data_IF_697596004454
#
_entry.id   IF_697596004454
#
_cell.length_a   1.000
_cell.length_b   1.000
_cell.length_c   1.000
_cell.angle_alpha   90.00
_cell.angle_beta   90.00
_cell.angle_gamma   90.00
#
_symmetry.space_group_name_H-M   'P 1'
#
loop_
_entity.id
_entity.type
_entity.pdbx_description
1 polymer ?
#
# COMPACT_ATOMS: atom_id res chain seq x y z
N UNK A 1 -24.98 -23.62 -44.92
CA UNK A 1 -24.96 -22.31 -45.34
C UNK A 1 -26.12 -21.45 -45.70
N UNK A 2 -27.55 -21.94 -46.00
CA UNK A 2 -28.55 -21.08 -46.80
C UNK A 2 -29.59 -20.36 -45.76
N UNK A 3 -29.89 -21.12 -44.67
CA UNK A 3 -30.83 -20.92 -43.89
C UNK A 3 -30.47 -19.61 -42.65
N UNK A 4 -29.19 -19.62 -42.23
CA UNK A 4 -28.92 -18.81 -41.41
C UNK A 4 -28.61 -16.84 -41.98
N UNK A 5 -28.95 -17.04 -43.78
CA UNK A 5 -28.90 -15.81 -44.01
C UNK A 5 -29.81 -14.85 -44.19
N UNK A 6 -31.14 -15.93 -44.16
CA UNK A 6 -33.05 -15.41 -44.31
C UNK A 6 -32.62 -14.60 -42.74
N UNK A 7 -32.86 -14.76 -41.84
CA UNK A 7 -33.58 -14.53 -40.26
C UNK A 7 -32.48 -12.91 -39.84
N UNK A 8 -30.98 -12.48 -40.84
CA UNK A 8 -30.54 -11.66 -40.52
C UNK A 8 -31.32 -10.37 -41.07
N UNK A 9 -31.57 -10.76 -42.42
CA UNK A 9 -32.30 -9.82 -43.17
C UNK A 9 -34.15 -9.46 -42.68
N UNK A 10 -34.96 -9.90 -42.30
CA UNK A 10 -35.77 -10.36 -41.78
C UNK A 10 -35.73 -8.90 -40.44
N UNK A 11 -34.92 -9.28 -39.73
CA UNK A 11 -34.74 -8.40 -38.41
C UNK A 11 -34.51 -6.89 -38.53
N UNK A 12 -34.13 -6.19 -39.65
CA UNK A 12 -32.84 -4.97 -40.42
C UNK A 12 -34.36 -4.20 -40.40
N UNK A 13 -35.60 -4.95 -40.85
CA UNK A 13 -36.88 -3.92 -41.13
C UNK A 13 -37.79 -3.92 -40.29
N UNK A 14 -37.64 -4.26 -39.12
CA UNK A 14 -38.95 -4.01 -38.66
C UNK A 14 -38.50 -3.63 -36.98
N UNK A 15 -38.73 -2.03 -36.91
CA UNK A 15 -38.17 -1.27 -36.26
C UNK A 15 -38.42 -2.39 -34.26
N UNK A 16 -37.65 -2.10 -33.40
CA UNK A 16 -37.20 -2.91 -32.40
C UNK A 16 -36.09 -2.27 -31.67
N UNK A 17 -35.92 -0.61 -31.54
CA UNK A 17 -34.93 -0.15 -30.80
C UNK A 17 -35.01 -0.61 -29.08
N UNK A 18 -35.62 -1.28 -28.54
CA UNK A 18 -35.81 -1.34 -27.22
C UNK A 18 -34.94 -3.07 -26.84
N UNK A 19 -35.14 -3.99 -28.24
CA UNK A 19 -34.41 -5.42 -27.83
C UNK A 19 -32.79 -5.69 -28.02
N UNK A 20 -32.10 -4.62 -28.35
CA UNK A 20 -30.89 -4.81 -28.55
C UNK A 20 -29.48 -4.02 -27.36
N UNK A 21 -30.53 -3.51 -26.38
CA UNK A 21 -30.41 -3.19 -25.27
C UNK A 21 -30.13 -4.27 -23.78
N UNK A 22 -31.42 -4.77 -23.76
CA UNK A 22 -31.49 -5.58 -22.96
C UNK A 22 -30.40 -6.89 -23.21
N UNK A 23 -30.04 -7.77 -23.83
CA UNK A 23 -29.35 -9.00 -24.47
C UNK A 23 -27.88 -8.20 -24.23
N UNK A 24 -27.11 -6.81 -24.08
CA UNK A 24 -26.27 -6.38 -24.44
C UNK A 24 -25.79 -6.14 -22.62
N UNK A 25 -26.90 -6.05 -21.64
CA UNK A 25 -26.64 -6.05 -20.30
C UNK A 25 -26.60 -7.37 -20.20
N UNK A 26 -27.42 -8.19 -20.26
CA UNK A 26 -27.23 -9.79 -19.64
C UNK A 26 -25.45 -10.18 -20.16
N UNK A 27 -25.18 -10.10 -21.46
CA UNK A 27 -24.20 -10.58 -21.91
C UNK A 27 -23.14 -9.55 -21.19
N UNK A 28 -22.74 -8.62 -20.52
CA UNK A 28 -21.33 -7.91 -19.65
C UNK A 28 -21.88 -8.48 -18.18
N UNK A 29 -22.86 -8.78 -17.54
CA UNK A 29 -22.77 -8.64 -16.27
C UNK A 29 -22.66 -10.62 -16.20
N UNK A 30 -22.51 -11.61 -17.14
CA UNK A 30 -22.06 -13.01 -17.48
C UNK A 30 -20.57 -12.91 -17.39
N UNK A 31 -20.22 -11.94 -17.46
CA UNK A 31 -18.45 -12.40 -17.34
C UNK A 31 -17.34 -11.77 -16.63
N UNK A 32 -17.70 -11.12 -15.50
CA UNK A 32 -17.51 -10.55 -13.78
C UNK A 32 -18.43 -10.42 -13.12
N UNK A 33 -18.06 -11.66 -12.22
CA UNK A 33 -18.56 -12.04 -10.91
C UNK A 33 -17.95 -10.59 -10.05
N UNK A 34 -18.80 -10.07 -8.86
CA UNK A 34 -17.98 -9.02 -8.19
C UNK A 34 -16.70 -9.99 -8.23
N UNK A 35 -15.31 -9.30 -8.16
CA UNK A 35 -14.35 -9.37 -7.73
C UNK A 35 -14.45 -9.92 -6.28
N UNK A 36 -13.80 -11.36 -6.10
CA UNK A 36 -13.79 -11.92 -4.53
C UNK A 36 -13.39 -10.60 -3.80
N UNK A 37 -13.91 -10.56 -2.61
CA UNK A 37 -13.89 -9.61 -1.60
C UNK A 37 -12.55 -9.87 -1.31
N UNK A 38 -11.45 -9.13 -1.15
CA UNK A 38 -10.19 -8.90 -0.23
C UNK A 38 -10.05 -9.64 0.74
N UNK A 39 -9.60 -11.20 0.52
CA UNK A 39 -9.57 -11.62 2.46
C UNK A 39 -8.53 -10.68 2.89
N UNK A 40 -8.82 -10.48 3.63
CA UNK A 40 -7.90 -9.67 5.24
C UNK A 40 -7.13 -11.13 5.80
N UNK A 41 -6.09 -11.29 5.65
CA UNK A 41 -5.47 -12.05 5.70
C UNK A 41 -4.71 -11.33 7.26
N UNK A 42 -4.55 -12.05 8.84
CA UNK A 42 -3.79 -12.33 9.88
C UNK A 42 -2.05 -12.22 9.63
N UNK A 43 -2.07 -12.58 8.32
CA UNK A 43 -0.96 -13.02 7.76
C UNK A 43 0.67 -12.09 8.26
N UNK A 44 1.42 -12.22 9.03
CA UNK A 44 2.63 -11.55 9.63
C UNK A 44 3.57 -11.80 8.38
N UNK A 45 4.38 -10.41 8.55
CA UNK A 45 5.59 -11.12 7.57
C UNK A 45 6.79 -11.04 8.16
N UNK A 46 7.41 -12.66 8.04
CA UNK A 46 8.23 -12.99 8.50
C UNK A 46 9.89 -13.31 7.41
N UNK A 47 10.32 -12.67 7.81
CA UNK A 47 12.09 -12.60 7.31
C UNK A 47 12.57 -14.05 6.54
N UNK A 48 12.79 -14.05 5.16
CA UNK A 48 13.79 -14.69 4.44
C UNK A 48 15.15 -14.34 5.32
N UNK A 49 15.49 -15.39 6.38
CA UNK A 49 16.87 -14.67 6.81
C UNK A 49 17.82 -15.34 5.36
N UNK A 50 18.61 -14.35 4.81
CA UNK A 50 19.79 -14.62 3.88
C UNK A 50 21.04 -14.20 4.66
N UNK A 51 21.52 -15.18 5.44
CA UNK A 51 23.01 -15.27 5.83
C UNK A 51 24.27 -14.93 4.82
N UNK A 52 23.63 -15.04 3.48
CA UNK A 52 24.97 -14.79 2.80
C UNK A 52 24.97 -13.72 2.16
N UNK A 53 24.20 -12.67 2.87
CA UNK A 53 24.34 -11.06 2.51
C UNK A 53 25.69 -10.43 3.11
N UNK A 54 26.09 -9.92 2.10
CA UNK A 54 27.81 -9.06 3.23
C UNK A 54 27.33 -7.97 3.27
N UNK A 55 27.06 -7.03 2.33
CA UNK A 55 26.55 -5.31 2.43
C UNK A 55 25.20 -5.57 1.44
N UNK A 56 24.40 -4.28 2.19
CA UNK A 56 22.96 -4.03 1.95
C UNK A 56 22.61 -2.47 1.75
N UNK A 57 21.71 -2.11 0.90
CA UNK A 57 21.56 -0.81 0.29
C UNK A 57 20.26 -0.56 0.88
N UNK A 58 20.32 0.65 1.43
CA UNK A 58 18.56 0.87 1.43
C UNK A 58 18.05 1.98 0.96
N UNK A 59 17.32 1.98 0.51
CA UNK A 59 16.13 3.52 -0.03
C UNK A 59 15.37 3.40 0.24
N UNK A 60 14.64 4.94 0.85
CA UNK A 60 13.21 5.43 1.01
C UNK A 60 12.39 6.01 0.15
N UNK A 61 11.85 5.79 -0.65
CA UNK A 61 10.75 6.57 -0.93
C UNK A 61 9.44 7.33 0.03
N UNK A 62 9.51 8.49 -0.13
CA UNK A 62 7.77 8.76 0.60
C UNK A 62 7.17 9.16 -0.85
N UNK A 63 5.75 9.27 -0.25
CA UNK A 63 4.55 9.61 -0.99
C UNK A 63 3.85 10.83 -0.77
N UNK A 64 2.83 11.06 -1.77
CA UNK A 64 2.51 12.77 -2.04
C UNK A 64 2.18 13.30 -0.34
N UNK A 65 2.96 15.05 -0.68
CA UNK A 65 3.21 15.72 0.43
C UNK A 65 4.55 15.62 1.39
N UNK A 66 4.80 14.21 1.31
CA UNK A 66 6.06 14.08 2.50
C UNK A 66 7.05 14.42 2.13
N UNK A 67 7.47 15.57 2.50
CA UNK A 67 8.93 16.83 2.87
C UNK A 67 9.09 15.72 4.09
N UNK A 68 10.69 15.15 3.90
CA UNK A 68 11.35 14.11 5.02
C UNK A 68 10.44 14.26 6.33
N UNK A 69 9.60 13.24 6.81
CA UNK A 69 9.24 12.92 7.80
C UNK A 69 9.73 12.69 9.00
N UNK A 70 9.64 13.07 10.27
CA UNK A 70 10.25 12.99 11.33
C UNK A 70 10.67 11.59 11.83
N UNK A 71 9.39 10.78 11.35
CA UNK A 71 9.62 8.96 11.12
C UNK A 71 10.60 8.77 10.32
N UNK A 72 10.93 9.20 9.21
CA UNK A 72 11.66 8.91 8.26
C UNK A 72 13.21 8.62 9.30
N UNK A 73 13.60 9.72 10.07
CA UNK A 73 14.74 9.69 10.47
C UNK A 73 15.20 9.06 11.38
N UNK A 74 14.19 8.55 12.34
CA UNK A 74 14.21 7.05 12.86
C UNK A 74 14.45 6.09 12.24
N UNK A 75 13.55 5.99 11.31
CA UNK A 75 14.08 4.58 10.55
C UNK A 75 15.60 4.69 10.04
N UNK A 76 15.95 5.75 9.41
CA UNK A 76 16.99 6.14 8.67
C UNK A 76 18.43 5.78 9.86
N UNK A 77 18.19 6.20 11.06
CA UNK A 77 19.37 5.46 12.10
C UNK A 77 18.73 4.42 12.26
N UNK A 78 17.89 3.49 12.32
CA UNK A 78 17.79 1.85 12.71
C UNK A 78 18.77 1.23 11.51
N UNK A 79 18.38 2.02 10.25
CA UNK A 79 19.25 1.63 8.85
C UNK A 79 20.64 1.92 8.94
N UNK A 80 21.13 2.96 9.53
CA UNK A 80 22.39 3.00 9.41
C UNK A 80 22.98 2.26 10.72
N UNK A 81 22.54 1.67 11.81
CA UNK A 81 22.75 0.55 12.50
C UNK A 81 23.28 -0.65 12.10
N UNK A 82 22.60 -0.91 11.12
CA UNK A 82 22.70 -2.26 10.45
C UNK A 82 24.52 -2.71 10.48
N UNK A 83 24.75 -3.30 10.55
CA UNK A 83 26.54 -3.51 10.64
C UNK A 83 26.84 -4.08 8.79
N UNK A 84 25.62 -4.76 8.27
CA UNK A 84 25.74 -5.23 6.41
C UNK A 84 25.42 -3.68 5.44
N UNK A 85 25.15 -2.45 6.69
CA UNK A 85 24.39 -1.62 5.71
C UNK A 85 25.86 -0.54 4.50
N UNK A 86 25.72 -0.45 3.71
CA UNK A 86 26.44 0.03 3.01
C UNK A 86 26.26 1.39 2.44
N UNK A 87 24.98 1.84 2.49
CA UNK A 87 24.54 3.18 2.43
C UNK A 87 23.33 2.99 2.72
N UNK A 88 22.07 4.44 3.33
CA UNK A 88 20.98 4.65 3.60
C UNK A 88 20.80 5.75 3.12
N UNK A 89 19.95 5.78 2.00
CA UNK A 89 19.52 7.01 1.06
C UNK A 89 17.96 7.40 1.03
N UNK A 90 17.47 8.77 1.17
CA UNK A 90 16.31 9.04 0.25
C UNK A 90 16.05 9.45 -0.57
N UNK A 91 15.40 8.83 -1.63
CA UNK A 91 14.88 9.62 -3.13
C UNK A 91 13.60 10.61 -2.66
N UNK A 92 14.49 11.90 -2.90
CA UNK A 92 12.89 12.69 -2.94
C UNK A 92 12.19 12.71 -4.45
N UNK A 93 11.16 12.00 -4.50
CA UNK A 93 10.56 12.52 -5.80
C UNK A 93 9.42 13.72 -6.25
N UNK A 94 10.24 14.12 -7.50
CA UNK A 94 8.84 15.17 -7.96
C UNK A 94 7.47 14.81 -8.27
N UNK A 95 6.65 15.36 -7.61
CA UNK A 95 5.09 15.37 -8.17
C UNK A 95 4.67 15.52 -8.51
N UNK A 96 5.39 16.74 -9.15
CA UNK A 96 4.80 17.50 -10.10
C UNK A 96 4.76 16.91 -11.19
N UNK A 97 5.87 15.96 -11.82
CA UNK A 97 6.12 14.79 -12.96
C UNK A 97 4.80 13.62 -13.02
N UNK A 98 5.05 13.27 -14.22
CA UNK A 98 4.11 12.02 -14.10
C UNK A 98 4.55 10.51 -13.93
N UNK A 99 4.16 9.52 -13.45
CA UNK A 99 4.76 8.44 -12.93
C UNK A 99 5.99 7.83 -13.82
N UNK A 100 6.14 7.99 -15.07
CA UNK A 100 7.17 7.57 -16.01
C UNK A 100 8.31 8.41 -16.44
N UNK A 101 8.22 9.81 -15.77
CA UNK A 101 9.08 10.42 -15.70
C UNK A 101 9.96 10.60 -14.38
N UNK A 102 8.72 10.63 -13.18
CA UNK A 102 9.36 10.10 -12.01
C UNK A 102 10.38 8.56 -11.63
N UNK A 103 9.83 8.05 -12.25
CA UNK A 103 10.33 6.32 -12.50
C UNK A 103 11.83 6.21 -13.41
N UNK A 104 12.02 7.16 -14.13
CA UNK A 104 13.20 7.61 -15.05
C UNK A 104 14.05 8.34 -14.82
N UNK A 105 13.36 9.23 -13.63
CA UNK A 105 14.51 9.76 -12.51
C UNK A 105 14.88 9.10 -11.70
N UNK A 106 14.13 8.07 -11.40
CA UNK A 106 14.46 7.09 -9.56
C UNK A 106 15.41 6.18 -10.34
N UNK A 107 15.10 5.28 -11.77
CA UNK A 107 16.11 4.47 -12.01
C UNK A 107 17.70 5.24 -12.48
N UNK A 108 17.55 6.44 -12.76
CA UNK A 108 18.87 6.83 -13.14
C UNK A 108 19.51 7.28 -11.62
N UNK A 109 18.91 7.63 -10.70
CA UNK A 109 19.69 7.52 -9.44
C UNK A 109 19.80 6.99 -8.38
N UNK A 110 19.31 5.40 -9.16
CA UNK A 110 19.88 4.33 -8.56
C UNK A 110 20.60 3.29 -9.10
N UNK A 111 21.07 3.86 -10.36
CA UNK A 111 22.39 3.41 -11.23
C UNK A 111 23.35 4.32 -11.04
N UNK A 112 23.32 5.38 -10.88
CA UNK A 112 24.32 6.05 -9.88
C UNK A 112 24.93 6.03 -8.55
N UNK A 113 23.70 5.82 -7.65
CA UNK A 113 24.12 5.04 -6.54
C UNK A 113 24.71 3.46 -6.40
N UNK A 114 23.90 2.96 -7.08
CA UNK A 114 24.66 1.07 -7.13
C UNK A 114 25.87 1.44 -7.85
N UNK A 115 26.23 2.09 -8.88
CA UNK A 115 27.52 1.79 -9.19
C UNK A 115 28.63 2.48 -7.90
N UNK A 116 28.66 3.19 -7.60
CA UNK A 116 29.23 3.67 -6.16
C UNK A 116 29.20 2.50 -5.11
N UNK A 117 28.32 1.52 -5.03
CA UNK A 117 28.61 1.12 -3.27
C UNK A 117 28.48 -0.87 -4.20
N UNK A 118 29.66 -0.79 -4.15
CA UNK A 118 29.53 -2.88 -3.83
C UNK A 118 28.62 -3.08 -2.62
N UNK A 119 27.65 -3.68 -3.13
CA UNK A 119 25.74 -4.51 -2.50
C UNK A 119 25.85 -5.62 -2.89
N UNK A 120 25.17 -6.96 -2.19
CA UNK A 120 24.78 -7.99 -2.46
C UNK A 120 23.25 -8.02 -2.51
N UNK A 121 22.71 -7.12 -1.61
CA UNK A 121 20.89 -6.50 -1.13
C UNK A 121 20.77 -5.21 -1.27
N UNK A 122 19.84 -5.21 -1.62
CA UNK A 122 19.02 -3.53 -1.47
C UNK A 122 17.70 -3.84 -1.12
N UNK A 123 17.49 -3.02 -0.27
CA UNK A 123 16.35 -2.93 0.48
C UNK A 123 15.52 -1.40 -0.11
N UNK A 124 14.53 -1.93 -0.64
CA UNK A 124 13.16 -0.50 -0.56
C UNK A 124 12.21 -0.48 0.27
N UNK A 125 11.80 0.89 0.82
CA UNK A 125 10.81 1.08 1.46
C UNK A 125 9.71 2.34 0.48
N UNK A 126 9.02 2.05 0.03
CA UNK A 126 7.77 2.33 -0.33
C UNK A 126 7.11 3.33 -0.07
N UNK A 127 6.78 3.91 0.73
CA UNK A 127 5.43 4.50 1.55
C UNK A 127 4.35 5.61 0.89
N UNK A 128 3.70 4.85 1.11
CA UNK A 128 2.22 5.61 0.06
C UNK A 128 2.55 5.94 -1.57
N UNK A 129 2.24 6.42 -2.06
CA UNK A 129 3.14 7.17 -3.54
C UNK A 129 4.22 6.61 -3.98
N UNK A 130 5.02 6.73 -2.57
CA UNK A 130 6.61 6.35 -3.17
C UNK A 130 6.64 5.07 -3.00
N UNK A 131 5.60 4.13 -2.39
CA UNK A 131 5.66 2.93 -3.55
C UNK A 131 4.98 2.47 -4.43
N UNK A 132 4.17 3.32 -5.15
CA UNK A 132 4.10 3.12 -6.28
C UNK A 132 4.88 3.30 -7.13
N UNK A 133 5.59 4.34 -7.47
CA UNK A 133 6.83 4.67 -8.04
C UNK A 133 8.04 3.80 -8.16
N UNK A 134 8.18 2.86 -6.39
CA UNK A 134 9.04 1.73 -6.63
C UNK A 134 8.74 0.68 -7.21
N UNK A 135 7.47 0.52 -7.09
CA UNK A 135 6.78 -0.96 -7.31
C UNK A 135 6.33 -0.61 -8.98
N UNK A 136 6.55 0.97 -9.95
CA UNK A 136 6.49 0.64 -11.15
C UNK A 136 7.62 1.12 -11.80
N UNK A 137 8.86 1.36 -11.32
CA UNK A 137 10.00 0.69 -11.26
C UNK A 137 11.17 -0.25 -11.49
N UNK A 138 10.29 -1.12 -10.55
CA UNK A 138 11.22 -2.21 -9.75
C UNK A 138 11.95 -3.39 -10.91
N UNK A 139 10.76 -3.15 -11.94
CA UNK A 139 11.41 -4.16 -13.26
C UNK A 139 12.32 -3.77 -13.93
N UNK A 140 12.47 -2.27 -14.20
CA UNK A 140 13.91 -1.97 -14.83
C UNK A 140 14.80 -1.42 -14.19
N UNK A 141 15.29 -1.56 -12.24
CA UNK A 141 15.78 -1.07 -12.11
C UNK A 141 17.23 -1.98 -12.31
N UNK A 142 18.42 -1.69 -12.77
CA UNK A 142 19.57 -1.86 -12.80
C UNK A 142 20.60 -2.76 -11.94
N UNK A 143 20.21 -3.60 -11.40
CA UNK A 143 20.75 -4.51 -10.08
C UNK A 143 20.92 -6.09 -10.20
N UNK A 144 21.39 -6.76 -10.03
CA UNK A 144 21.57 -8.30 -10.34
C UNK A 144 22.08 -8.99 -9.23
N UNK A 145 22.04 -8.21 -7.71
CA UNK A 145 21.97 -8.60 -6.31
C UNK A 145 20.12 -8.69 -6.08
N UNK A 146 20.58 -9.04 -4.91
CA UNK A 146 18.84 -9.29 -4.30
C UNK A 146 17.71 -8.28 -3.75
N UNK A 147 16.83 -7.76 -4.49
CA UNK A 147 16.16 -7.22 -3.92
C UNK A 147 15.10 -7.30 -3.23
N UNK A 148 14.72 -6.65 -2.13
CA UNK A 148 13.43 -6.66 -1.25
C UNK A 148 12.75 -5.24 -0.99
N UNK A 149 11.67 -5.67 -2.21
CA UNK A 149 10.66 -4.01 -2.56
C UNK A 149 9.37 -4.16 -0.97
N UNK A 150 9.53 -3.16 0.09
CA UNK A 150 8.16 -3.50 0.70
C UNK A 150 7.27 -1.71 0.18
N UNK A 151 6.40 -1.69 -0.05
CA UNK A 151 5.49 -1.02 0.19
C UNK A 151 4.35 -0.82 0.95
N UNK A 152 4.39 0.16 1.57
CA UNK A 152 3.64 0.77 3.08
C UNK A 152 2.90 1.71 2.60
N UNK A 153 1.36 1.16 2.58
CA UNK A 153 0.07 1.45 2.43
C UNK A 153 -0.36 2.09 1.29
N UNK A 154 0.42 1.44 0.02
CA UNK A 154 0.69 2.28 -1.23
C UNK A 154 -0.45 2.15 -2.11
N UNK A 155 -0.80 3.12 -2.39
CA UNK A 155 -2.23 3.11 -3.38
C UNK A 155 -2.05 2.46 -5.17
N UNK A 156 -1.61 0.66 -5.07
CA UNK A 156 -0.84 0.21 -6.11
C UNK A 156 -2.16 0.44 -7.44
N UNK A 157 -3.18 0.14 -7.12
CA UNK A 157 -4.12 0.31 -8.57
C UNK A 157 -5.13 1.78 -8.50
N UNK A 158 -4.15 2.15 -7.41
CA UNK A 158 -5.01 3.84 -7.19
C UNK A 158 -6.38 3.81 -7.32
N UNK A 159 -7.00 5.59 -7.35
CA UNK A 159 -8.53 5.73 -7.50
C UNK A 159 -9.67 5.42 -7.98
N UNK A 160 -9.47 5.18 -9.40
CA UNK A 160 -10.01 4.54 -10.87
C UNK A 160 -10.94 5.68 -11.46
N UNK A 161 -10.39 6.97 -11.11
CA UNK A 161 -11.15 8.07 -11.33
C UNK A 161 -11.13 8.00 -13.20
N UNK A 162 -12.16 7.43 -13.61
CA UNK A 162 -11.88 7.14 -15.22
C UNK A 162 -13.62 7.26 -15.60
N UNK A 163 -13.71 6.94 -16.79
CA UNK A 163 -15.29 6.90 -17.60
C UNK A 163 -16.01 8.31 -16.99
N UNK A 164 -16.90 8.00 -16.05
CA UNK A 164 -17.98 8.93 -15.56
C UNK A 164 -17.80 9.16 -14.07
N UNK A 165 -16.88 9.18 -13.59
CA UNK A 165 -15.73 9.68 -12.49
C UNK A 165 -14.85 10.14 -12.76
N UNK A 166 -14.67 10.54 -14.65
CA UNK A 166 -13.35 11.30 -14.65
C UNK A 166 -13.86 12.81 -14.59
N UNK A 167 -14.69 13.43 -14.32
CA UNK A 167 -15.77 14.76 -13.52
C UNK A 167 -14.53 15.10 -12.02
N UNK A 168 -14.40 13.85 -11.23
CA UNK A 168 -14.06 14.28 -10.14
C UNK A 168 -12.64 14.76 -10.09
N UNK A 169 -11.70 14.17 -11.57
CA UNK A 169 -10.25 14.59 -11.59
C UNK A 169 -9.78 16.30 -10.86
N UNK A 170 -10.95 17.03 -11.38
CA UNK A 170 -10.74 18.76 -11.95
C UNK A 170 -9.80 18.88 -12.20
N UNK A 171 -8.83 19.94 -11.70
CA UNK A 171 -7.30 20.64 -12.02
C UNK A 171 -6.27 19.64 -11.52
N UNK A 172 -6.37 18.24 -11.32
CA UNK A 172 -5.12 17.82 -10.87
C UNK A 172 -4.26 17.37 -12.20
N UNK A 173 -2.91 17.47 -12.37
CA UNK A 173 -1.68 17.13 -13.21
C UNK A 173 -0.79 16.35 -12.13
N UNK A 174 0.15 15.92 -13.20
CA UNK A 174 1.70 14.81 -12.51
C UNK A 174 0.99 13.44 -11.84
N UNK A 175 1.71 13.48 -10.58
CA UNK A 175 1.75 12.23 -10.31
C UNK A 175 0.11 12.28 -9.26
N UNK A 176 0.04 13.55 -8.70
CA UNK A 176 -1.25 12.68 -8.00
C UNK A 176 -2.67 12.45 -9.03
N UNK A 177 -2.73 13.15 -10.35
CA UNK A 177 -3.48 12.72 -11.49
C UNK A 177 -3.22 11.78 -11.62
N UNK A 178 -2.21 10.71 -11.68
CA UNK A 178 -1.88 9.33 -12.48
C UNK A 178 -3.06 8.46 -11.17
N UNK A 179 -2.49 9.12 -10.18
CA UNK A 179 -3.18 8.03 -9.16
C UNK A 179 -4.32 7.98 -8.86
N UNK A 180 -4.89 9.23 -9.20
CA UNK A 180 -6.71 9.36 -8.89
C UNK A 180 -6.85 8.62 -10.46
N UNK A 181 -6.21 8.56 -11.62
CA UNK A 181 -7.17 8.07 -12.44
C UNK A 181 -6.44 6.46 -12.47
N UNK A 182 -5.94 6.24 -11.49
CA UNK A 182 -5.32 4.66 -11.43
C UNK A 182 -4.61 3.82 -12.16
N UNK A 183 -3.59 2.64 -11.99
CA UNK A 183 -3.27 2.29 -12.90
C UNK A 183 -3.47 0.46 -13.22
N UNK A 184 -2.84 0.45 -14.81
CA UNK A 184 -3.29 -1.20 -14.94
C UNK A 184 -1.70 -2.24 -14.34
N UNK A 185 -1.97 -3.34 -14.62
CA UNK A 185 -0.89 -3.82 -14.02
C UNK A 185 0.54 -3.43 -14.62
N UNK A 186 1.31 -3.47 -13.38
CA UNK A 186 2.47 -3.20 -13.67
C UNK A 186 3.42 -4.03 -14.16
N UNK A 187 5.10 -3.85 -14.78
CA UNK A 187 5.58 -4.76 -15.39
C UNK A 187 6.01 -6.02 -14.27
N UNK A 188 5.95 -7.33 -14.46
CA UNK A 188 6.33 -8.12 -13.50
C UNK A 188 7.91 -7.95 -12.83
N UNK A 189 8.37 -8.05 -11.65
CA UNK A 189 9.71 -8.41 -11.29
C UNK A 189 10.81 -9.25 -12.15
N UNK A 190 11.82 -9.50 -11.97
CA UNK A 190 12.96 -9.81 -11.94
C UNK A 190 12.91 -10.96 -11.07
N UNK A 191 13.45 -12.12 -11.21
CA UNK A 191 13.70 -13.39 -10.54
C UNK A 191 14.37 -13.30 -8.67
N UNK A 192 15.35 -12.03 -9.10
CA UNK A 192 16.45 -11.44 -7.87
C UNK A 192 15.26 -10.69 -6.99
N UNK A 193 13.61 -10.59 -7.53
CA UNK A 193 13.03 -9.19 -6.28
C UNK A 193 12.24 -9.78 -5.77
N UNK A 194 12.24 -9.81 -4.59
CA UNK A 194 11.04 -9.72 -3.51
C UNK A 194 10.27 -8.66 -3.24
N UNK A 195 8.59 -8.65 -3.52
CA UNK A 195 7.70 -7.83 -3.32
C UNK A 195 7.22 -7.75 -2.21
N UNK A 196 7.14 -7.25 -1.20
CA UNK A 196 6.02 -7.53 0.01
C UNK A 196 5.22 -6.10 -0.15
N UNK A 197 3.89 -6.41 -0.18
CA UNK A 197 2.88 -5.45 -0.29
C UNK A 197 2.20 -5.05 1.46
N UNK A 198 2.67 -4.12 2.37
CA UNK A 198 1.86 -4.33 3.07
C UNK A 198 1.01 -3.16 3.20
N UNK A 199 -0.25 -3.68 3.66
CA UNK A 199 -2.00 -2.83 3.56
C UNK A 199 -2.15 -2.17 5.28
N UNK A 200 -2.70 -1.01 5.13
CA UNK A 200 -3.47 -0.58 5.60
C UNK A 200 -5.20 -0.52 5.46
N UNK A 201 -5.70 -0.70 6.64
CA UNK A 201 -7.19 -0.02 6.65
C UNK A 201 -7.26 1.33 6.37
N UNK A 202 -8.87 1.35 5.56
CA UNK A 202 -10.18 2.30 6.01
C UNK A 202 -9.88 3.28 7.65
N UNK A 203 -9.06 4.53 7.29
CA UNK A 203 -9.74 4.86 8.81
C UNK A 203 -9.35 6.37 8.46
N UNK A 204 -9.92 6.93 9.89
CA UNK A 204 -9.69 8.59 9.97
C UNK A 204 -8.48 9.21 9.46
N UNK A 205 -7.43 8.94 9.29
CA UNK A 205 -6.41 9.75 9.14
C UNK A 205 -6.08 9.28 7.55
N UNK A 206 -6.05 7.76 7.38
CA UNK A 206 -6.10 7.80 5.61
C UNK A 206 -6.81 9.03 4.73
N UNK A 207 -8.67 8.54 5.47
CA UNK A 207 -9.65 9.48 4.67
C UNK A 207 -9.18 11.29 4.54
N UNK A 208 -8.73 11.45 5.57
CA UNK A 208 -8.11 12.66 5.62
C UNK A 208 -7.07 12.90 4.55
N UNK A 209 -6.13 11.96 4.37
CA UNK A 209 -4.72 12.28 3.58
C UNK A 209 -5.32 12.09 2.25
N UNK A 210 -6.66 11.36 1.70
CA UNK A 210 -7.12 11.11 0.63
C UNK A 210 -8.18 12.52 0.00
N UNK A 211 -8.20 13.42 1.08
CA UNK A 211 -8.34 14.68 0.80
C UNK A 211 -9.53 14.77 -0.40
N UNK A 212 -9.49 15.88 -0.98
CA UNK A 212 -10.72 15.85 -1.72
C UNK A 212 -11.85 14.01 -2.52
N UNK A 213 -10.17 13.55 -2.68
CA UNK A 213 -10.12 11.97 -3.08
C UNK A 213 -11.25 11.17 -1.69
N UNK A 214 -11.24 11.37 -0.82
CA UNK A 214 -12.19 10.87 0.24
C UNK A 214 -13.60 9.82 0.08
N UNK A 215 -14.18 10.51 -0.65
CA UNK A 215 -15.46 10.00 -0.98
C UNK A 215 -14.88 8.41 -1.80
N UNK A 216 -13.76 8.56 -2.52
CA UNK A 216 -13.51 7.61 -3.33
C UNK A 216 -12.38 6.68 -2.66
N UNK A 217 -11.72 7.15 -1.47
CA UNK A 217 -10.45 6.41 -0.65
C UNK A 217 -10.67 5.11 0.05
N UNK A 218 -10.93 3.76 -0.72
CA UNK A 218 -11.02 2.40 -0.25
C UNK A 218 -10.32 1.78 -0.02
N UNK A 219 -9.34 1.79 0.99
CA UNK A 219 -8.24 1.16 1.64
C UNK A 219 -7.76 -0.07 1.02
N UNK A 220 -9.15 -0.92 1.00
CA UNK A 220 -9.07 -2.39 0.15
C UNK A 220 -8.62 -2.27 -1.29
N UNK A 221 -9.41 -1.31 -2.01
CA UNK A 221 -9.34 -1.15 -3.54
C UNK A 221 -8.26 -0.56 -3.85
N UNK A 222 -7.78 0.52 -3.14
CA UNK A 222 -6.68 1.37 -3.32
C UNK A 222 -5.66 0.77 -3.85
N UNK A 223 -5.28 0.28 -2.93
CA UNK A 223 -3.66 -0.78 -2.41
C UNK A 223 -4.12 -2.05 -3.03
N UNK A 224 -5.08 -2.47 -4.09
CA UNK A 224 -5.18 -3.94 -4.16
C UNK A 224 -3.73 -3.76 -5.33
N UNK A 225 -3.10 -5.05 -5.12
CA UNK A 225 -2.24 -5.43 -5.73
C UNK A 225 -2.13 -5.39 -7.61
N UNK A 226 -1.45 -4.39 -7.52
CA UNK A 226 -1.12 -3.84 -9.16
C UNK A 226 0.10 -4.62 -9.58
N UNK A 227 0.72 -5.12 -8.93
CA UNK A 227 2.32 -5.85 -9.15
C UNK A 227 2.20 -7.18 -9.24
N UNK A 228 2.46 -7.81 -10.32
CA UNK A 228 2.09 -9.65 -9.76
C UNK A 228 3.43 -10.57 -8.97
N UNK A 229 3.31 -11.63 -8.67
CA UNK A 229 4.06 -12.26 -7.60
C UNK A 229 4.06 -11.20 -5.98
N UNK A 230 3.82 -10.35 -6.26
CA UNK A 230 3.84 -9.74 -4.72
C UNK A 230 3.21 -10.59 -3.15
N UNK A 231 3.89 -10.60 -2.54
CA UNK A 231 3.01 -11.56 -1.31
C UNK A 231 2.46 -9.86 -0.31
N UNK A 232 1.21 -10.36 0.09
CA UNK A 232 0.66 -9.44 0.59
C UNK A 232 -0.18 -9.85 2.01
N UNK A 233 0.47 -8.53 2.84
CA UNK A 233 0.08 -8.31 3.99
C UNK A 233 -0.55 -7.16 4.84
N UNK A 234 -1.72 -7.77 5.77
CA UNK A 234 -2.56 -7.07 6.23
C UNK A 234 -2.14 -6.69 7.88
N UNK A 235 -2.32 -5.37 8.11
CA UNK A 235 -1.79 -4.74 8.96
C UNK A 235 -3.04 -3.68 9.63
N UNK A 236 -4.08 -4.46 10.30
CA UNK A 236 -5.61 -3.99 9.96
C UNK A 236 -5.26 -2.95 11.72
N UNK A 237 -4.26 -3.18 12.31
CA UNK A 237 -4.18 -2.21 13.60
C UNK A 237 -3.43 -1.28 13.58
N UNK A 238 -2.77 -1.35 12.56
CA UNK A 238 -1.84 0.33 12.22
C UNK A 238 -3.18 1.06 11.25
N UNK A 239 -2.24 2.00 11.46
CA UNK A 239 -3.27 3.19 10.95
C UNK A 239 -2.50 4.08 9.54
N UNK A 240 -2.86 4.58 8.77
CA UNK A 240 -2.18 5.03 7.58
C UNK A 240 -0.80 5.59 7.82
N UNK A 241 -0.69 6.23 9.30
CA UNK A 241 0.68 6.39 9.79
C UNK A 241 1.39 6.25 10.73
N UNK A 242 1.04 5.11 11.30
CA UNK A 242 1.97 4.12 12.19
C UNK A 242 2.27 2.64 11.29
N UNK A 243 1.79 2.43 10.39
CA UNK A 243 2.14 1.02 9.31
C UNK A 243 3.61 1.70 8.81
N UNK A 244 3.68 3.24 8.27
CA UNK A 244 5.12 2.84 7.72
C UNK A 244 5.92 2.62 9.19
N UNK A 245 6.12 3.24 10.41
CA UNK A 245 7.12 2.56 11.35
C UNK A 245 6.88 1.18 11.51
N UNK A 246 5.48 0.89 12.15
CA UNK A 246 5.54 -0.65 12.26
C UNK A 246 5.97 -1.58 10.86
N UNK A 247 5.80 -1.43 10.15
CA UNK A 247 6.23 -2.55 9.31
C UNK A 247 7.68 -1.99 8.96
N UNK A 248 8.50 -0.93 9.05
CA UNK A 248 10.02 -0.78 8.70
C UNK A 248 10.87 -1.20 10.19
N UNK A 249 10.15 -1.21 11.33
CA UNK A 249 10.79 -1.81 12.07
C UNK A 249 10.85 -3.84 12.30
N UNK A 250 9.55 -3.90 11.77
CA UNK A 250 9.75 -5.25 11.97
C UNK A 250 9.79 -5.87 10.72
N UNK A 251 10.50 -5.35 9.46
CA UNK A 251 12.05 -5.63 8.55
C UNK A 251 13.21 -5.43 8.92
N UNK A 252 13.27 -4.02 9.47
CA UNK A 252 14.70 -3.94 10.08
C UNK A 252 14.79 -4.98 10.88
N UNK A 253 13.93 -5.31 11.56
CA UNK A 253 15.06 -6.64 13.11
C UNK A 253 14.93 -7.18 12.50
N UNK A 254 14.57 -8.41 11.39
CA UNK A 254 15.10 -9.18 11.02
C UNK A 254 16.56 -9.02 10.18
N UNK A 255 16.96 -7.86 9.94
CA UNK A 255 18.49 -7.38 9.27
C UNK A 255 19.48 -7.22 10.17
N UNK A 256 18.73 -6.25 11.72
CA UNK A 256 19.50 -6.43 12.86
C UNK A 256 18.99 -6.88 14.42
N UNK A 257 19.03 -7.81 14.76
CA UNK A 257 18.64 -8.60 15.51
C UNK A 257 18.88 -7.75 16.74
N UNK A 258 19.83 -7.67 17.13
CA UNK A 258 20.70 -6.67 18.52
C UNK A 258 19.92 -5.45 18.90
N UNK A 259 19.80 -4.75 17.37
CA UNK A 259 18.96 -3.34 17.62
C UNK A 259 17.31 -3.87 17.68
N UNK A 260 17.44 -4.80 16.81
CA UNK A 260 16.06 -5.02 17.07
C UNK A 260 14.81 -5.35 18.72
N UNK A 261 15.76 -6.09 19.27
CA UNK A 261 15.90 -6.09 21.11
C UNK A 261 15.72 -4.75 21.55
N UNK A 262 16.90 -3.93 21.21
CA UNK A 262 17.14 -2.79 22.24
C UNK A 262 16.30 -1.92 21.66
N UNK A 263 15.31 -1.95 20.32
CA UNK A 263 14.16 -1.38 20.10
C UNK A 263 13.27 -1.46 21.00
N UNK A 264 12.51 -2.68 20.99
CA UNK A 264 11.60 -3.23 21.40
C UNK A 264 11.56 -3.06 23.06
N UNK A 265 13.07 -2.96 23.61
CA UNK A 265 12.99 -2.38 24.90
C UNK A 265 13.13 -1.12 25.07
N UNK A 266 13.01 0.26 24.47
CA UNK A 266 13.19 1.11 24.76
C UNK A 266 11.22 1.51 25.12
N UNK A 267 11.54 2.28 26.46
CA UNK A 267 10.12 3.01 26.92
C UNK A 267 9.35 3.75 26.38
N UNK A 268 8.14 3.56 25.47
CA UNK A 268 7.42 3.85 25.27
C UNK A 268 6.50 5.54 25.61
N UNK A 269 7.62 5.98 25.64
CA UNK A 269 7.91 7.75 26.03
C UNK A 269 7.83 8.43 25.43
N UNK A 270 6.70 8.41 24.40
CA UNK A 270 5.59 9.73 23.87
C UNK A 270 4.61 9.42 23.46
N UNK A 271 3.76 8.89 23.87
CA UNK A 271 2.06 8.73 23.79
C UNK A 271 1.71 8.67 22.19
N UNK A 272 2.12 7.75 22.07
CA UNK A 272 1.89 6.53 20.55
C UNK A 272 2.03 5.46 21.07
N UNK A 273 1.02 4.77 21.29
CA UNK A 273 0.74 3.13 21.67
C UNK A 273 1.68 2.13 20.40
N UNK A 274 2.74 1.84 20.77
CA UNK A 274 3.57 1.17 19.76
C UNK A 274 2.93 -0.18 19.37
N UNK A 275 2.09 -0.91 20.11
CA UNK A 275 1.33 -2.00 19.57
C UNK A 275 -0.41 -1.72 20.32
N UNK A 276 -1.13 -1.66 19.34
CA UNK A 276 -2.46 -1.60 19.23
C UNK A 276 -3.28 -1.17 18.49
N UNK A 277 -4.71 -0.57 18.25
CA UNK A 277 -5.47 0.20 17.75
C UNK A 277 -5.40 1.58 16.98
N UNK A 278 -4.04 1.82 17.20
CA UNK A 278 -3.02 3.26 16.38
C UNK A 278 -3.34 4.22 17.29
N UNK A 279 -3.47 5.44 16.00
CA UNK A 279 -4.06 7.03 16.38
C UNK A 279 -5.53 6.60 16.66
N UNK A 280 -6.19 6.07 16.25
CA UNK A 280 -7.35 5.42 15.72
C UNK A 280 -8.15 5.63 17.13
N UNK A 281 -7.44 4.64 17.88
CA UNK A 281 -8.26 4.84 19.89
C UNK A 281 -7.23 6.34 20.54
N UNK A 282 -6.85 7.22 19.66
CA UNK A 282 -6.70 8.37 20.62
C UNK A 282 -7.92 9.57 20.73
N UNK A 283 -8.38 8.97 22.25
CA UNK A 283 -9.01 9.49 22.96
C UNK A 283 -11.13 8.23 22.42
N UNK A 284 -11.62 8.84 23.71
CA UNK A 284 -12.89 8.03 23.84
C UNK A 284 -13.51 7.98 22.25
N UNK A 285 -13.82 9.12 21.72
CA UNK A 285 -14.75 9.15 20.84
C UNK A 285 -14.17 8.74 19.42
N UNK A 286 -13.20 8.49 19.28
CA UNK A 286 -12.24 7.99 17.96
C UNK A 286 -12.96 6.62 18.04
N UNK A 287 -12.28 6.05 19.48
CA UNK A 287 -12.11 4.37 19.71
C UNK A 287 -13.35 3.78 19.79
N UNK A 288 -14.38 4.55 20.23
CA UNK A 288 -16.11 4.00 19.65
C UNK A 288 -16.59 4.51 18.69
N UNK A 289 -16.20 5.22 17.63
CA UNK A 289 -16.03 5.21 16.06
C UNK A 289 -15.42 3.90 15.23
N UNK A 290 -14.45 3.86 15.44
CA UNK A 290 -13.74 2.76 14.97
C UNK A 290 -14.15 1.43 15.66
N UNK A 291 -14.40 1.03 16.79
CA UNK A 291 -14.78 0.22 17.50
C UNK A 291 -16.16 -0.33 17.03
N UNK A 292 -17.27 0.62 16.71
CA UNK A 292 -18.42 0.55 16.19
C UNK A 292 -18.73 -0.41 15.09
N UNK A 293 -17.40 -0.24 14.45
CA UNK A 293 -17.46 -0.77 12.44
C UNK A 293 -16.23 -2.08 12.71
N UNK A 294 -15.39 -1.88 14.12
CA UNK A 294 -14.49 -2.99 13.80
C UNK A 294 -14.41 -3.65 15.58
N UNK A 295 -15.85 -4.02 16.00
CA UNK A 295 -16.04 -4.96 17.31
C UNK A 295 -15.19 -5.90 16.94
N UNK A 296 -15.42 -6.94 16.64
CA UNK A 296 -14.40 -8.05 16.83
C UNK A 296 -12.97 -7.72 17.30
N UNK A 297 -12.22 -7.11 16.73
CA UNK A 297 -11.01 -6.41 16.76
C UNK A 297 -10.94 -5.32 17.94
N UNK A 298 -10.98 -4.45 18.06
CA UNK A 298 -11.61 -4.15 19.59
C UNK A 298 -10.93 -5.30 20.38
N UNK A 299 -12.32 -5.70 21.10
CA UNK A 299 -13.01 -7.16 21.72
C UNK A 299 -11.40 -7.82 21.55
N UNK A 300 -11.03 -8.68 20.55
CA UNK A 300 -9.72 -9.47 20.60
C UNK A 300 -7.95 -8.41 21.23
N UNK A 301 -8.07 -7.31 20.91
CA UNK A 301 -7.23 -6.24 21.14
C UNK A 301 -7.59 -6.33 22.88
N UNK A 302 -8.14 -5.67 23.43
CA UNK A 302 -8.35 -5.84 24.80
C UNK A 302 -8.79 -6.73 25.60
N UNK A 303 -8.72 -8.12 25.01
CA UNK A 303 -8.33 -9.36 25.41
C UNK A 303 -7.02 -9.72 25.76
N UNK A 304 -6.10 -8.98 24.81
CA UNK A 304 -4.67 -9.53 24.67
C UNK A 304 -3.74 -8.45 25.75
N UNK A 305 -4.76 -7.52 25.74
CA UNK A 305 -4.30 -6.18 26.34
C UNK A 305 -5.05 -5.77 27.53
N UNK A 306 -5.44 -6.25 28.67
CA UNK A 306 -6.43 -5.54 29.65
C UNK A 306 -5.82 -4.60 30.69
N UNK A 307 -4.46 -4.86 30.70
CA UNK A 307 -3.81 -3.50 30.95
C UNK A 307 -3.76 -1.99 30.22
N UNK A 308 -3.80 -1.97 28.91
CA UNK A 308 -4.43 -0.95 28.62
C UNK A 308 -5.51 -0.20 28.67
N UNK A 309 -5.16 1.63 29.15
CA UNK A 309 -6.39 2.79 29.50
C UNK A 309 -7.26 2.27 28.67
N UNK A 310 -7.59 2.02 27.48
CA UNK A 310 -8.61 2.14 26.33
C UNK A 310 -9.79 0.46 27.08
N UNK A 311 -8.79 -0.06 27.58
CA UNK A 311 -9.78 -1.44 27.60
C UNK A 311 -10.34 -1.30 29.06
N UNK A 312 -9.81 -0.33 30.18
CA UNK A 312 -10.52 -0.41 31.24
C UNK A 312 -11.83 0.65 30.95
N UNK A 313 -11.93 0.93 29.94
CA UNK A 313 -13.12 1.41 30.10
C UNK A 313 -14.25 0.49 29.63
N UNK A 314 -15.43 0.55 29.73
CA UNK A 314 -16.53 -0.40 29.23
C UNK A 314 -16.41 0.62 27.82
N UNK A 315 -16.43 0.49 26.93
CA UNK A 315 -17.26 0.57 25.18
C UNK A 315 -18.56 0.37 25.51
N UNK A 316 -19.44 1.77 25.22
CA UNK A 316 -21.38 1.30 24.88
C UNK A 316 -21.02 0.60 23.86
N UNK A 317 -21.39 -0.67 23.55
CA UNK A 317 -21.15 -1.61 22.54
C UNK A 317 -22.44 -1.86 22.61
N UNK A 318 -23.58 -0.99 22.79
CA UNK A 318 -25.22 -1.17 22.40
C UNK A 318 -24.49 -2.00 20.81
N UNK A 319 -24.80 -2.98 20.52
CA UNK A 319 -25.59 -3.96 19.53
C UNK A 319 -26.43 -3.30 18.77
N UNK A 320 -26.26 -2.32 17.77
CA UNK A 320 -27.22 -1.93 17.10
C UNK A 320 -28.00 -3.01 16.15
N UNK A 321 -28.85 -3.71 16.17
CA UNK A 321 -28.97 -4.95 15.20
C UNK A 321 -29.63 -5.02 14.12
#
# INVERSE_FOLDING_TARGET
>A
MRRVLLCVLVLALLGCSQFGQEVRIQARELISGPAPEPQVTDAVFACDVNDSVRRRGYVWLMGLGGTVPTDYFEQELLMKQDPKAAFVEFYPQDQTLHLPEISERFILYMDGLLSRHDIDELVLFGSSAGGVTAAYSIARLPFNGSVALHTLASPLAGYDLKGIRAQWLGDRTGFLRDIAIGFGPFDPPGENVKVYHHKTVTDEVLLAYCGDMQAFCDALKIQDNNLPGSQEFYYPRYDHFTIMRGVARTVLACYNISEAERLAALPVERGLSEEGLGMLCNGKERCEAFCQVNYGRCKAYCAEHPEDGLCQRPFDFEVVP
#
